data_IF_011463084959
#
_entry.id   IF_011463084959
#
_cell.length_a   1.000
_cell.length_b   1.000
_cell.length_c   1.000
_cell.angle_alpha   90.00
_cell.angle_beta   90.00
_cell.angle_gamma   90.00
#
_symmetry.space_group_name_H-M   'P 1'
#
loop_
_entity.id
_entity.type
_entity.pdbx_description
1 polymer ?
#
# COMPACT_ATOMS: atom_id res chain seq x y z
N UNK A 1 18.58 -25.13 -4.97
CA UNK A 1 17.49 -23.88 -4.84
C UNK A 1 18.19 -22.65 -4.60
N UNK A 2 16.97 -21.80 -5.46
CA UNK A 2 17.63 -20.53 -5.67
C UNK A 2 17.03 -19.05 -4.42
N UNK A 3 17.92 -18.23 -4.06
CA UNK A 3 16.85 -17.46 -3.61
C UNK A 3 16.39 -16.13 -4.06
N UNK A 4 14.99 -15.94 -3.63
CA UNK A 4 14.07 -14.92 -3.79
C UNK A 4 14.40 -13.67 -2.85
N UNK A 5 14.55 -12.60 -3.70
CA UNK A 5 14.76 -11.30 -2.90
C UNK A 5 13.38 -10.63 -2.88
N UNK A 6 12.12 -10.38 -2.26
CA UNK A 6 11.33 -9.12 -2.47
C UNK A 6 11.65 -7.76 -2.09
N UNK A 7 10.96 -7.31 -3.05
CA UNK A 7 10.86 -5.27 -2.51
C UNK A 7 9.20 -4.87 -1.77
N UNK A 8 9.41 -4.60 -0.47
CA UNK A 8 7.68 -4.03 -0.07
C UNK A 8 7.90 -2.88 0.24
N UNK A 9 6.16 -2.05 0.09
CA UNK A 9 5.89 -0.83 0.76
C UNK A 9 4.77 -1.67 1.49
N UNK A 10 4.96 -1.10 2.77
CA UNK A 10 3.83 -1.42 3.70
C UNK A 10 3.76 -0.61 4.50
N UNK A 11 2.74 -0.21 5.22
CA UNK A 11 2.27 0.63 6.31
C UNK A 11 2.73 0.07 7.83
N UNK A 12 3.03 0.76 9.00
CA UNK A 12 3.22 0.34 10.03
C UNK A 12 2.49 -0.31 10.87
N UNK A 13 1.39 -0.45 10.38
CA UNK A 13 0.51 -1.43 10.93
C UNK A 13 0.00 -2.81 9.97
N UNK A 14 1.29 -2.77 9.42
CA UNK A 14 0.84 -4.13 8.36
C UNK A 14 0.07 -4.01 6.87
N UNK A 15 -0.20 -2.89 6.52
CA UNK A 15 -1.29 -2.95 5.53
C UNK A 15 -0.84 -2.74 4.40
N UNK A 16 -0.70 -3.74 2.94
CA UNK A 16 -0.78 -3.59 1.75
C UNK A 16 -1.56 -2.63 1.02
N UNK A 17 -1.27 -1.47 0.55
CA UNK A 17 -2.23 -0.69 0.19
C UNK A 17 -1.39 0.09 -1.08
N UNK A 18 -2.22 1.00 -2.04
CA UNK A 18 -2.23 1.70 -2.94
C UNK A 18 -1.42 2.73 -2.29
N UNK A 19 -0.52 3.56 -2.51
CA UNK A 19 0.02 4.96 -2.48
C UNK A 19 -1.20 5.46 -3.07
N UNK A 20 -1.12 5.37 -4.12
CA UNK A 20 -2.25 6.54 -5.47
C UNK A 20 -3.78 6.11 -5.57
N UNK A 21 -3.94 5.12 -5.68
CA UNK A 21 -5.70 4.56 -5.18
C UNK A 21 -6.52 4.08 -4.69
N UNK A 22 -7.23 4.81 -4.03
CA UNK A 22 -8.17 4.75 -2.47
C UNK A 22 -8.85 3.46 -2.54
N UNK A 23 -8.88 2.75 -3.69
CA UNK A 23 -10.13 1.67 -3.99
C UNK A 23 -9.17 0.19 -4.17
N UNK A 24 -8.02 0.26 -4.19
CA UNK A 24 -7.46 -0.68 -3.78
C UNK A 24 -7.86 -1.63 -2.22
N UNK A 25 -7.73 -2.92 -2.22
CA UNK A 25 -7.89 -3.47 -1.35
C UNK A 25 -8.68 -2.96 -0.03
N UNK A 26 -10.33 -2.76 -0.52
CA UNK A 26 -11.63 -2.33 0.09
C UNK A 26 -11.83 -3.26 1.47
N UNK A 27 -11.77 -4.48 0.80
CA UNK A 27 -12.62 -5.49 2.16
C UNK A 27 -11.33 -5.50 3.29
N UNK A 28 -11.43 -4.99 4.53
CA UNK A 28 -11.08 -5.41 5.78
C UNK A 28 -10.02 -3.77 6.25
N UNK A 29 -10.89 -2.57 5.46
CA UNK A 29 -10.91 -1.55 6.24
C UNK A 29 -9.63 -0.90 6.13
N UNK A 30 -8.71 -0.33 5.55
CA UNK A 30 -7.63 1.03 5.21
C UNK A 30 -8.97 2.15 4.63
N UNK A 31 -9.31 2.92 5.49
CA UNK A 31 -9.35 4.16 5.29
C UNK A 31 -8.88 5.56 4.38
N UNK A 32 -7.29 5.52 4.80
CA UNK A 32 -6.32 5.88 4.03
C UNK A 32 -5.82 5.68 2.49
N UNK A 33 -6.57 5.21 1.74
CA UNK A 33 -6.45 4.52 0.44
C UNK A 33 -5.66 5.92 -0.22
N UNK A 34 -4.94 5.56 -0.85
CA UNK A 34 -4.44 6.63 -2.40
C UNK A 34 -3.88 8.03 -0.86
N UNK A 35 -3.57 7.77 -0.17
CA UNK A 35 -2.66 9.01 0.58
C UNK A 35 -1.46 9.73 0.45
N UNK A 36 -1.03 8.84 -0.61
CA UNK A 36 -0.41 10.01 -1.50
C UNK A 36 -0.09 11.09 -2.73
N UNK A 37 -1.81 10.56 -3.22
CA UNK A 37 -2.04 11.92 -3.77
C UNK A 37 -1.91 13.27 -3.76
N UNK A 38 -2.27 14.13 -2.14
CA UNK A 38 -1.75 15.41 -1.69
C UNK A 38 -0.99 15.28 -1.78
N UNK A 39 0.49 14.80 -1.76
CA UNK A 39 2.06 14.77 -1.39
C UNK A 39 2.63 14.59 -3.16
N UNK A 40 2.09 14.63 -4.02
CA UNK A 40 2.90 14.00 -5.54
C UNK A 40 1.92 15.25 -6.52
N UNK A 41 2.95 16.10 -6.95
CA UNK A 41 2.16 17.08 -7.88
C UNK A 41 2.93 16.41 -9.22
#
# INVERSE_FOLDING_TARGET
MRQLAVLTFVTLDGVMQSASMPAEDRPEGFDHGGWAAPFVG
#
